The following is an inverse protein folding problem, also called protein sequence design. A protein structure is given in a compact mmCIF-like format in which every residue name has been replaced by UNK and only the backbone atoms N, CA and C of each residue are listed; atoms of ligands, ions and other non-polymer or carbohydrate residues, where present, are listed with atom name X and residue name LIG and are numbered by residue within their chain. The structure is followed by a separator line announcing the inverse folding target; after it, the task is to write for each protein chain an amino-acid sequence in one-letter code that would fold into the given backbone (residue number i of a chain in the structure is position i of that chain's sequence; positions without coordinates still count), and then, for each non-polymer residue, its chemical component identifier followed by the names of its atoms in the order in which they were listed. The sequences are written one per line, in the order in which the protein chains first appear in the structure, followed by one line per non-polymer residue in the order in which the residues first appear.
data_IF_331000072695
#
_entry.id   IF_331000072695
#
_cell.length_a   1.000
_cell.length_b   1.000
_cell.length_c   1.000
_cell.angle_alpha   90.00
_cell.angle_beta   90.00
_cell.angle_gamma   90.00
#
_symmetry.space_group_name_H-M   'P 1'
#
loop_
_entity.id
_entity.type
_entity.pdbx_description
1 polymer ?
#
# COMPACT_ATOMS: atom_id res chain seq x y z
N UNK A 1 37.40 -8.26 17.23
CA UNK A 1 35.96 -8.52 16.58
C UNK A 1 35.93 -8.82 15.19
N UNK A 2 35.31 -9.60 14.81
CA UNK A 2 35.37 -9.61 12.93
C UNK A 2 34.72 -9.15 12.89
N UNK A 3 34.36 -8.21 11.97
CA UNK A 3 33.01 -7.32 11.48
C UNK A 3 32.80 -8.40 10.31
N UNK A 4 31.53 -8.92 10.88
CA UNK A 4 30.89 -10.39 9.57
C UNK A 4 30.78 -8.90 8.37
N UNK A 5 31.48 -9.33 7.29
CA UNK A 5 30.98 -8.70 6.06
C UNK A 5 29.81 -9.00 5.29
N UNK A 6 28.54 -8.61 5.45
CA UNK A 6 27.27 -8.78 4.92
C UNK A 6 27.72 -9.51 3.63
N UNK A 7 27.29 -10.57 2.84
CA UNK A 7 27.49 -11.39 1.38
C UNK A 7 27.29 -10.02 0.72
N UNK A 8 28.42 -9.95 -0.72
CA UNK A 8 27.50 -9.18 -1.45
C UNK A 8 25.89 -8.70 -2.18
N UNK A 9 25.62 -10.47 -2.16
CA UNK A 9 24.20 -10.67 -2.59
C UNK A 9 22.96 -9.87 -1.94
N UNK A 10 23.66 -10.11 -0.75
CA UNK A 10 22.36 -9.79 0.20
C UNK A 10 22.40 -7.90 0.52
N UNK A 11 23.55 -7.41 -0.12
CA UNK A 11 23.65 -5.80 -0.23
C UNK A 11 22.68 -5.85 -1.61
N UNK A 12 23.11 -6.59 -2.81
CA UNK A 12 22.10 -6.08 -4.13
C UNK A 12 21.07 -6.27 -3.62
N UNK A 13 20.51 -7.59 -3.02
CA UNK A 13 19.16 -7.75 -3.12
C UNK A 13 18.28 -6.57 -2.06
N UNK A 14 19.07 -6.10 -0.88
CA UNK A 14 18.41 -4.73 -0.01
C UNK A 14 18.17 -3.61 -1.39
N UNK A 15 19.40 -3.19 -2.15
CA UNK A 15 19.23 -2.23 -2.91
C UNK A 15 17.99 -2.36 -3.56
N UNK A 16 17.73 -3.60 -4.27
CA UNK A 16 16.52 -3.96 -5.23
C UNK A 16 15.25 -3.38 -4.33
N UNK A 17 15.70 -4.10 -3.52
CA UNK A 17 14.23 -4.07 -2.24
C UNK A 17 14.04 -2.51 -2.12
N UNK A 18 14.71 -2.39 -1.77
CA UNK A 18 14.27 -0.21 -1.53
C UNK A 18 14.54 0.59 -3.22
N UNK A 19 14.84 0.10 -3.93
CA UNK A 19 13.91 0.86 -5.83
C UNK A 19 12.79 0.42 -5.52
N UNK A 20 12.18 -0.85 -5.01
CA UNK A 20 11.03 -1.13 -5.56
C UNK A 20 10.23 -0.08 -4.62
N UNK A 21 10.59 0.14 -3.52
CA UNK A 21 9.76 1.13 -2.79
C UNK A 21 9.75 2.26 -3.34
N UNK A 22 10.95 2.61 -3.56
CA UNK A 22 10.96 4.00 -4.57
C UNK A 22 9.81 3.90 -5.64
N UNK A 23 10.03 3.20 -6.61
CA UNK A 23 9.71 2.84 -7.64
C UNK A 23 8.24 3.38 -7.24
N UNK A 24 7.16 2.69 -6.42
CA UNK A 24 6.16 2.75 -6.17
C UNK A 24 5.58 4.12 -5.59
N UNK A 25 6.53 4.54 -5.04
CA UNK A 25 6.61 6.09 -4.28
C UNK A 25 6.66 6.80 -5.59
N UNK A 26 7.27 6.59 -6.53
CA UNK A 26 7.08 7.23 -7.56
C UNK A 26 5.91 7.62 -9.07
N UNK A 27 5.61 5.97 -8.62
CA UNK A 27 4.45 6.21 -9.30
C UNK A 27 2.84 6.91 -8.26
N UNK A 28 3.03 6.83 -7.37
CA UNK A 28 1.57 7.23 -5.97
C UNK A 28 2.18 8.68 -6.08
N UNK A 29 3.19 9.51 -6.67
CA UNK A 29 3.31 10.85 -7.13
C UNK A 29 2.89 11.13 -8.12
N UNK A 30 3.04 10.55 -9.24
CA UNK A 30 3.28 10.99 -10.47
C UNK A 30 1.92 10.51 -11.35
N UNK A 31 1.37 9.40 -10.77
CA UNK A 31 -0.24 9.01 -11.29
C UNK A 31 -0.81 9.87 -11.67
N UNK A 32 -1.58 10.90 -11.45
CA UNK A 32 -1.97 12.10 -11.70
C UNK A 32 -2.06 13.33 -12.79
N UNK A 33 -0.44 12.84 -13.18
CA UNK A 33 0.07 13.84 -14.28
C UNK A 33 0.13 13.82 -15.41
N UNK A 34 0.78 12.50 -15.52
CA UNK A 34 1.01 11.51 -16.83
C UNK A 34 0.36 10.77 -17.71
N UNK A 35 -1.01 11.06 -18.49
CA UNK A 35 -2.39 10.84 -18.90
C UNK A 35 -2.17 11.05 -20.04
N UNK A 36 -2.27 9.36 -21.05
CA UNK A 36 -2.76 9.28 -22.02
C UNK A 36 -4.01 10.04 -22.45
N UNK A 37 -4.65 10.73 -23.73
CA UNK A 37 -5.91 11.33 -24.06
C UNK A 37 -7.02 10.57 -23.22
N UNK A 38 -7.13 9.05 -23.97
CA UNK A 38 -7.95 8.00 -23.40
C UNK A 38 -7.80 7.14 -22.18
N UNK A 39 -6.68 7.53 -21.87
CA UNK A 39 -6.77 6.76 -20.71
C UNK A 39 -7.69 7.02 -19.41
N UNK A 40 -8.33 6.21 -18.91
CA UNK A 40 -9.33 6.19 -17.63
C UNK A 40 -8.62 5.67 -16.39
N UNK A 41 -7.21 4.33 -16.19
CA UNK A 41 -6.87 3.83 -15.04
C UNK A 41 -5.30 4.26 -15.48
N UNK A 42 -4.24 4.53 -14.90
CA UNK A 42 -2.98 4.15 -15.13
C UNK A 42 -2.65 3.10 -13.58
N UNK A 43 -2.05 1.92 -14.04
CA UNK A 43 -1.41 1.00 -12.94
C UNK A 43 -0.28 0.49 -12.71
N UNK A 44 0.23 0.43 -11.67
CA UNK A 44 1.73 -0.56 -11.44
C UNK A 44 1.91 -1.59 -11.28
N UNK A 45 2.58 -2.16 -11.58
CA UNK A 45 2.28 -3.93 -11.43
C UNK A 45 3.39 -4.32 -9.55
N UNK A 46 2.75 -4.08 -9.24
CA UNK A 46 3.57 -5.30 -7.63
C UNK A 46 4.29 -6.23 -7.99
N UNK A 47 3.88 -7.03 -8.35
CA UNK A 47 4.72 -8.07 -8.51
C UNK A 47 3.40 -9.45 -9.85
N UNK A 48 3.93 -10.50 -10.21
CA UNK A 48 3.14 -11.82 -10.97
C UNK A 48 1.36 -12.30 -10.39
N UNK A 49 2.28 -11.89 -9.23
CA UNK A 49 0.92 -12.25 -7.66
C UNK A 49 0.19 -11.58 -7.11
N UNK A 50 0.98 -10.40 -6.93
CA UNK A 50 0.46 -9.08 -5.67
C UNK A 50 -0.55 -8.34 -6.39
N UNK A 51 -0.93 -8.30 -8.10
CA UNK A 51 -1.78 -7.37 -8.29
C UNK A 51 -1.23 -5.81 -8.88
N UNK A 52 -1.84 -5.08 -8.81
CA UNK A 52 -1.98 -4.08 -9.29
C UNK A 52 -2.32 -2.48 -8.59
N UNK A 53 -1.65 -1.86 -8.34
CA UNK A 53 -2.08 -0.35 -7.90
C UNK A 53 -2.86 1.23 -8.85
N UNK A 54 -4.14 0.73 -8.78
CA UNK A 54 -4.72 1.62 -9.56
C UNK A 54 -4.72 3.22 -9.30
N UNK A 55 -4.37 4.04 -10.71
CA UNK A 55 -4.75 5.36 -10.71
C UNK A 55 -6.25 5.37 -11.34
N UNK A 56 -7.12 5.83 -10.92
CA UNK A 56 -8.76 5.90 -11.54
C UNK A 56 -8.77 7.25 -11.58
N UNK A 57 -9.29 7.72 -13.37
CA UNK A 57 -9.60 9.07 -13.47
C UNK A 57 -11.13 8.84 -13.82
N UNK A 58 -11.95 9.61 -12.87
CA UNK A 58 -13.31 9.99 -12.64
C UNK A 58 -13.78 11.10 -12.18
N UNK A 59 -14.56 11.68 -13.23
CA UNK A 59 -15.29 12.88 -13.22
C UNK A 59 -14.12 14.52 -13.37
N UNK A 60 -13.21 13.94 -14.08
CA UNK A 60 -12.06 14.71 -13.57
C UNK A 60 -10.98 14.87 -12.32
N UNK A 61 -11.37 13.82 -11.73
CA UNK A 61 -10.89 13.71 -10.17
C UNK A 61 -10.40 12.53 -10.18
N UNK A 62 -8.98 12.20 -9.35
CA UNK A 62 -8.39 11.13 -9.49
C UNK A 62 -8.37 10.07 -7.95
N UNK A 63 -8.95 8.62 -8.10
CA UNK A 63 -9.13 8.26 -6.68
C UNK A 63 -7.85 6.82 -7.01
N UNK A 64 -8.01 6.26 -5.83
CA UNK A 64 -7.66 4.68 -4.95
C UNK A 64 -8.72 4.02 -4.32
N UNK A 65 -8.06 3.00 -4.41
CA UNK A 65 -9.42 2.21 -3.45
C UNK A 65 -8.84 1.66 -2.50
N UNK A 66 -9.50 1.48 -1.22
CA UNK A 66 -9.25 0.76 -0.37
C UNK A 66 -8.47 -0.57 -0.39
N UNK A 67 -8.12 -1.52 -1.25
CA UNK A 67 -7.82 -2.59 -1.58
C UNK A 67 -6.34 -2.19 -2.17
N UNK A 68 -6.51 -1.60 -2.74
CA UNK A 68 -5.04 -0.61 -3.42
C UNK A 68 -4.34 -0.19 -2.62
N UNK A 69 -4.67 0.68 -2.04
CA UNK A 69 -3.86 1.03 -0.88
C UNK A 69 -3.17 -0.15 0.25
N UNK A 70 -4.30 -1.20 0.58
CA UNK A 70 -4.03 -2.33 1.54
C UNK A 70 -2.62 -2.88 0.78
N UNK A 71 -2.73 -3.00 -0.78
CA UNK A 71 -1.95 -3.51 -1.61
C UNK A 71 -0.87 -2.79 -1.45
N UNK A 72 -0.41 -1.88 -1.81
CA UNK A 72 0.64 -0.92 -1.55
C UNK A 72 1.53 -1.09 -0.16
N UNK A 73 0.74 -1.04 0.63
CA UNK A 73 1.44 -0.76 2.39
C UNK A 73 1.67 -2.57 2.47
N UNK A 74 1.43 -3.06 1.64
CA UNK A 74 1.63 -4.76 2.11
C UNK A 74 2.77 -5.25 1.20
N UNK A 75 3.37 -4.50 0.22
CA UNK A 75 4.07 -4.84 -0.92
C UNK A 75 5.76 -3.75 -0.40
N UNK A 76 5.22 -2.25 0.18
CA UNK A 76 5.87 -1.98 0.65
C UNK A 76 6.73 -2.68 2.12
N UNK A 77 5.86 -3.01 2.69
CA UNK A 77 6.64 -4.31 4.36
C UNK A 77 7.49 -5.61 3.84
N UNK A 78 6.80 -5.99 2.81
CA UNK A 78 7.81 -7.33 2.06
C UNK A 78 9.22 -6.77 1.71
N UNK A 79 9.10 -5.12 1.36
CA UNK A 79 10.62 -5.17 0.58
C UNK A 79 10.83 -4.00 1.67
N UNK A 80 10.45 -3.39 2.34
CA UNK A 80 11.08 -3.06 3.46
C UNK A 80 11.65 -4.45 4.61
N UNK A 81 11.71 -5.25 4.43
CA UNK A 81 12.56 -6.94 5.03
C UNK A 81 11.34 -7.77 5.84
N UNK A 82 9.64 -7.01 5.45
CA UNK A 82 8.87 -7.84 6.56
C UNK A 82 8.24 -8.70 6.17
N UNK A 83 7.72 -9.85 6.66
CA UNK A 83 7.16 -10.76 6.45
C UNK A 83 5.82 -10.02 7.02
N UNK A 84 4.70 -10.41 6.17
CA UNK A 84 3.32 -10.57 6.90
C UNK A 84 2.99 -12.24 7.22
N UNK A 85 2.65 -12.20 8.61
CA UNK A 85 2.67 -13.51 8.99
C UNK A 85 0.92 -13.97 9.38
N UNK A 86 0.13 -12.91 9.43
CA UNK A 86 -1.49 -12.78 9.47
C UNK A 86 -1.75 -11.32 8.48
N UNK A 87 -2.19 -11.83 6.91
CA UNK A 87 -2.43 -11.51 6.31
C UNK A 87 -4.17 -10.40 6.55
N UNK A 88 -4.67 -11.51 7.07
CA UNK A 88 -6.48 -11.07 7.49
C UNK A 88 -5.88 -9.94 8.60
N UNK A 89 -5.17 -9.66 9.79
CA UNK A 89 -5.11 -8.76 10.98
C UNK A 89 -4.36 -7.59 10.43
N UNK A 90 -3.49 -8.23 9.22
CA UNK A 90 -2.86 -6.67 8.50
C UNK A 90 -3.91 -5.68 7.69
N UNK A 91 -4.19 -6.58 6.81
CA UNK A 91 -5.35 -6.22 6.02
C UNK A 91 -6.44 -5.03 7.01
N UNK A 92 -6.57 -5.75 7.39
CA UNK A 92 -7.60 -5.13 8.60
C UNK A 92 -7.14 -3.76 9.74
N UNK A 93 -6.15 -3.86 9.93
CA UNK A 93 -5.29 -2.85 10.31
C UNK A 93 -4.85 -1.61 9.86
N UNK A 94 -5.00 -1.72 8.57
CA UNK A 94 -4.61 -0.51 7.71
C UNK A 94 -6.01 -0.22 7.06
N UNK A 95 -6.87 -1.28 7.41
CA UNK A 95 -8.50 -0.85 6.86
C UNK A 95 -8.96 0.11 8.12
N UNK A 96 -8.54 0.12 9.22
CA UNK A 96 -8.30 1.25 10.87
C UNK A 96 -8.35 2.13 10.07
N UNK A 97 -7.17 2.56 9.95
CA UNK A 97 -6.44 3.28 9.98
C UNK A 97 -7.48 4.50 8.74
N UNK A 98 -7.93 3.77 7.45
CA UNK A 98 -8.06 4.49 6.35
C UNK A 98 -9.48 5.03 7.47
N UNK A 99 -10.34 4.36 8.62
CA UNK A 99 -12.06 5.12 9.25
C UNK A 99 -11.84 6.39 8.99
N UNK A 100 -10.50 6.89 9.55
CA UNK A 100 -10.00 8.16 10.10
C UNK A 100 -10.26 9.08 8.56
N UNK A 101 -10.00 9.05 7.44
CA UNK A 101 -9.85 9.55 6.00
C UNK A 101 -11.98 9.94 5.94
N UNK A 102 -12.19 11.37 5.98
CA UNK A 102 -13.52 11.54 6.31
C UNK A 102 -14.10 11.53 4.49
N UNK A 103 -15.27 10.53 4.60
CA UNK A 103 -16.26 11.14 3.07
C UNK A 103 -16.90 12.71 3.29
N UNK A 104 -16.74 13.01 1.73
CA UNK A 104 -16.74 14.47 1.16
C UNK A 104 -15.19 15.30 1.30
N UNK A 105 -14.41 14.73 2.34
CA UNK A 105 -12.75 15.79 2.32
C UNK A 105 -12.06 14.65 1.50
N UNK A 106 -12.22 13.54 2.08
CA UNK A 106 -10.47 12.55 1.75
C UNK A 106 -11.23 10.96 0.94
N UNK A 107 -12.73 11.39 0.46
CA UNK A 107 -13.09 10.17 0.57
C UNK A 107 -14.48 10.16 -0.14
N UNK A 108 -14.74 9.30 -1.16
CA UNK A 108 -16.44 9.14 -1.45
C UNK A 108 -16.95 7.67 -1.33
N UNK A 109 -18.30 7.88 -1.02
CA UNK A 109 -18.64 6.44 -0.25
C UNK A 109 -19.82 6.20 -1.75
N UNK A 110 -19.44 5.61 -2.45
CA UNK A 110 -19.76 4.62 -3.45
C UNK A 110 -20.92 3.53 -3.06
N UNK A 111 -22.47 3.92 -3.78
CA UNK A 111 -23.20 2.75 -3.78
C UNK A 111 -23.52 1.43 -4.77
N UNK A 112 -24.32 0.41 -4.68
CA UNK A 112 -24.30 -0.37 -5.51
C UNK A 112 -25.06 0.36 -6.60
N UNK A 113 -25.58 -0.28 -8.32
CA UNK A 113 -25.75 0.37 -9.10
C UNK A 113 -25.16 2.13 -9.63
N UNK A 114 -24.38 2.52 -8.61
CA UNK A 114 -23.91 3.83 -9.15
C UNK A 114 -22.55 3.09 -10.04
N UNK A 115 -22.52 4.31 -11.43
CA UNK A 115 -22.39 4.04 -12.54
C UNK A 115 -20.57 4.51 -12.07
N UNK A 116 -20.07 4.90 -10.97
CA UNK A 116 -18.55 4.75 -10.88
C UNK A 116 -18.57 3.70 -9.94
N UNK A 117 -18.51 2.85 -9.28
CA UNK A 117 -18.69 1.59 -8.59
C UNK A 117 -19.05 0.52 -9.64
N UNK A 118 -19.78 0.64 -10.54
CA UNK A 118 -20.18 -0.87 -12.02
C UNK A 118 -18.76 -0.33 -12.41
N UNK A 119 -18.39 0.88 -12.82
CA UNK A 119 -16.65 1.38 -13.73
C UNK A 119 -15.72 0.51 -12.74
N UNK A 120 -15.27 0.72 -11.35
CA UNK A 120 -14.54 0.32 -10.61
C UNK A 120 -14.20 -1.19 -10.94
N UNK A 121 -15.76 -2.19 -10.75
CA UNK A 121 -15.77 -3.38 -10.80
C UNK A 121 -15.92 -3.93 -11.71
N UNK A 122 -15.95 -3.62 -12.93
CA UNK A 122 -15.50 -3.94 -14.51
C UNK A 122 -14.39 -3.79 -14.70
N UNK A 123 -13.49 -2.92 -14.18
CA UNK A 123 -12.41 -2.78 -14.16
C UNK A 123 -11.25 -3.76 -13.03
N UNK A 124 -12.10 -4.21 -12.27
CA UNK A 124 -11.03 -4.92 -11.26
C UNK A 124 -10.13 -4.30 -10.18
N UNK A 125 -10.63 -2.99 -10.14
CA UNK A 125 -10.29 -2.27 -9.02
C UNK A 125 -10.49 -2.49 -7.87
N UNK A 126 -11.98 -3.21 -7.45
CA UNK A 126 -12.84 -3.98 -6.38
C UNK A 126 -12.95 -4.98 -6.54
N UNK A 127 -13.05 -5.77 -5.74
CA UNK A 127 -14.07 -7.16 -5.76
C UNK A 127 -15.61 -7.65 -5.91
N UNK A 128 -15.95 -6.56 -5.14
CA UNK A 128 -17.28 -6.51 -4.76
C UNK A 128 -18.34 -5.32 -5.61
N UNK A 129 -19.83 -5.38 -5.57
CA UNK A 129 -20.18 -4.22 -5.95
C UNK A 129 -21.18 -3.88 -4.98
N UNK A 130 -20.61 -3.90 -3.57
CA UNK A 130 -21.16 -3.63 -2.19
C UNK A 130 -20.79 -2.04 -1.67
N UNK A 131 -21.33 -1.78 -1.09
CA UNK A 131 -21.12 0.07 -0.71
C UNK A 131 -19.16 0.09 -0.22
N UNK A 132 -18.71 0.57 -1.22
CA UNK A 132 -17.20 1.11 -1.69
C UNK A 132 -17.26 2.48 -0.76
N UNK A 133 -16.23 2.51 0.16
CA UNK A 133 -15.31 3.88 0.30
C UNK A 133 -14.30 3.94 -0.88
N UNK A 134 -13.97 4.75 -1.06
CA UNK A 134 -13.28 4.91 -2.30
C UNK A 134 -12.65 6.55 -2.25
N UNK A 135 -11.12 6.52 -2.04
CA UNK A 135 -10.71 7.86 -1.57
C UNK A 135 -9.74 8.35 -2.96
N UNK A 136 -10.01 9.78 -2.39
CA UNK A 136 -8.75 10.49 -3.00
C UNK A 136 -7.91 10.72 -3.36
N UNK A 137 -7.00 10.40 -4.51
CA UNK A 137 -5.49 9.79 -4.24
C UNK A 137 -4.65 11.08 -4.01
N UNK A 138 -4.72 11.99 -3.77
CA UNK A 138 -4.08 12.96 -2.83
C UNK A 138 -4.28 13.50 -1.51
N UNK A 139 -5.32 12.75 -1.02
CA UNK A 139 -5.60 12.68 0.14
C UNK A 139 -5.23 11.28 0.99
N UNK A 140 -4.66 10.54 0.54
CA UNK A 140 -3.90 9.51 0.92
C UNK A 140 -2.51 9.54 1.41
N UNK A 141 -2.57 9.75 2.82
CA UNK A 141 -1.01 9.72 3.22
C UNK A 141 -0.58 8.25 3.10
N UNK A 142 0.40 7.67 2.39
CA UNK A 142 0.90 6.23 1.98
C UNK A 142 2.01 6.46 3.20
N UNK A 143 2.70 7.00 2.86
CA UNK A 143 3.97 6.54 3.69
C UNK A 143 3.51 6.57 5.55
N UNK A 144 2.30 7.71 5.72
CA UNK A 144 2.02 7.60 7.13
C UNK A 144 1.22 6.27 7.85
N UNK A 145 0.48 5.75 6.74
CA UNK A 145 0.14 4.77 6.76
C UNK A 145 1.15 3.25 7.21
N UNK A 146 1.53 3.40 6.02
CA UNK A 146 3.12 2.68 6.40
C UNK A 146 4.09 2.61 7.73
N UNK A 147 3.76 3.95 8.06
CA UNK A 147 4.68 3.85 9.56
C UNK A 147 3.51 3.75 10.61
N UNK A 148 2.89 4.06 10.68
CA UNK A 148 1.40 3.83 11.88
C UNK A 148 1.77 2.65 11.53
N UNK A 149 1.29 1.25 10.70
CA UNK A 149 1.17 0.14 10.96
C UNK A 149 2.85 -0.39 11.25
N UNK A 150 3.54 0.22 11.09
CA UNK A 150 5.24 -0.51 11.14
C UNK A 150 5.35 -0.37 12.74
N UNK A 151 4.78 0.87 13.38
CA UNK A 151 4.84 1.43 14.72
C UNK A 151 4.06 0.46 15.84
N UNK A 152 2.53 0.30 15.14
CA UNK A 152 1.59 -0.68 15.63
C UNK A 152 2.35 -2.22 16.08
N UNK A 153 3.12 -2.92 15.38
CA UNK A 153 4.15 -3.69 15.00
C UNK A 153 5.36 -4.20 16.12
N UNK A 154 5.86 -3.07 15.76
CA UNK A 154 6.95 -3.04 16.63
C UNK A 154 6.71 -2.54 18.09
N UNK A 155 5.83 -1.58 18.66
CA UNK A 155 4.97 -1.76 20.08
C UNK A 155 4.40 -2.89 20.59
N UNK A 156 3.43 -3.99 19.60
CA UNK A 156 2.91 -5.34 19.71
C UNK A 156 4.87 -6.55 20.21
N UNK A 157 5.33 -6.74 19.55
CA UNK A 157 6.97 -7.10 19.95
C UNK A 157 7.24 -6.76 20.96
N UNK A 158 7.60 -5.26 21.27
CA UNK A 158 7.78 -4.62 22.40
C UNK A 158 7.46 -5.36 23.71
N UNK A 159 6.16 -5.35 23.87
CA UNK A 159 5.09 -5.72 24.18
C UNK A 159 4.77 -7.20 24.67
N UNK A 160 5.58 -7.87 23.73
CA UNK A 160 5.67 -9.33 24.18
C UNK A 160 4.40 -10.61 23.30
N UNK A 161 4.04 -9.07 22.53
CA UNK A 161 2.78 -9.74 21.68
C UNK A 161 2.87 -10.23 20.39
N UNK A 162 2.17 -10.96 19.96
CA UNK A 162 2.23 -11.32 18.65
C UNK A 162 1.96 -9.86 17.58
N UNK A 163 3.01 -9.56 17.11
CA UNK A 163 2.66 -8.65 15.56
C UNK A 163 2.11 -9.46 14.77
N UNK A 164 1.71 -8.51 13.69
CA UNK A 164 1.49 -9.27 12.39
C UNK A 164 2.17 -9.31 11.45
N UNK A 165 3.14 -8.78 11.58
CA UNK A 165 4.88 -9.11 10.44
C UNK A 165 5.87 -8.98 11.23
N UNK A 166 6.79 -9.38 10.71
CA UNK A 166 7.91 -9.84 11.44
C UNK A 166 9.73 -9.78 10.56
N UNK A 167 10.26 -9.07 11.37
CA UNK A 167 11.57 -8.73 10.18
C UNK A 167 11.90 -9.71 9.58
N UNK A 168 12.41 -10.00 8.74
CA UNK A 168 13.22 -11.25 7.89
C UNK A 168 14.26 -10.75 7.53
N UNK A 169 14.74 -9.63 6.76
CA UNK A 169 15.74 -9.01 6.00
C UNK A 169 15.38 -7.62 6.11
N UNK A 170 17.06 -7.04 5.51
CA UNK A 170 17.29 -5.95 5.47
C UNK A 170 16.66 -5.07 4.45
N UNK A 171 15.70 -3.33 4.97
CA UNK A 171 16.54 -2.55 6.22
C UNK A 171 15.46 -3.07 7.52
N UNK A 172 14.55 -4.01 7.50
CA UNK A 172 13.82 -4.36 8.67
C UNK A 172 15.15 -4.49 9.76
N UNK A 173 15.59 -5.78 9.92
CA UNK A 173 16.37 -6.49 10.84
C UNK A 173 16.89 -5.31 11.69
N UNK A 174 17.97 -4.29 10.96
CA UNK A 174 18.53 -2.91 11.22
C UNK A 174 18.05 -2.43 11.63
N UNK A 175 16.49 -1.67 11.54
CA UNK A 175 15.78 -0.77 11.56
C UNK A 175 15.23 -0.75 12.80
N UNK A 176 15.64 0.63 13.73
CA UNK A 176 14.96 1.00 14.96
C UNK A 176 14.40 2.16 15.21
N UNK A 177 13.03 1.84 15.84
CA UNK A 177 12.14 3.01 15.86
C UNK A 177 12.27 3.25 17.19
N UNK A 178 12.73 4.93 17.21
CA UNK A 178 13.18 5.69 18.63
C UNK A 178 11.47 5.73 19.07
#
# INVERSE_FOLDING_TARGET
MAKSKVPRDEVASTIESVRAIEDIRFFLLTAPANWLGNQIIRRYCLSNNDGYVSCVRWNGLFFITGTDIVRCIMYKFQHFGRTITDRKKFEEGVFLDLRNLRVGNDAVLETPKLKFLDFLHKNQCIRTQKKQKVFFWFNVAHDKLMADALERDIKRERSGQSAVSTAVHEPALSFHYD
#
